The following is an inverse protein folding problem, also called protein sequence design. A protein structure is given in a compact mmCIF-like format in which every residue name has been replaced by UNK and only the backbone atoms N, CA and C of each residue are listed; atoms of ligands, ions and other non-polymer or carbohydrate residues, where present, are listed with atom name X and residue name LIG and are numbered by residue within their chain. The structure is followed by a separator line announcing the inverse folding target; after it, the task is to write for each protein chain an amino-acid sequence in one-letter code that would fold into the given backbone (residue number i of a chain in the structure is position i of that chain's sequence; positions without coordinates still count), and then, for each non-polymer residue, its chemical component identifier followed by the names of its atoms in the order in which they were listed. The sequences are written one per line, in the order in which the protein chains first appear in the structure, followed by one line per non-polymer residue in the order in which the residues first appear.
data_IF_974987540058
#
_entry.id   IF_974987540058
#
_cell.length_a   1.000
_cell.length_b   1.000
_cell.length_c   1.000
_cell.angle_alpha   90.00
_cell.angle_beta   90.00
_cell.angle_gamma   90.00
#
_symmetry.space_group_name_H-M   'P 1'
#
loop_
_entity.id
_entity.type
_entity.pdbx_description
1 polymer ?
#
# COMPACT_ATOMS: atom_id res chain seq x y z
N UNK A 1 46.74 51.26 7.25
CA UNK A 1 47.34 49.59 7.11
C UNK A 1 46.43 49.08 8.15
N UNK A 2 45.72 47.68 6.84
CA UNK A 2 44.95 47.04 7.51
C UNK A 2 44.05 46.08 6.34
N UNK A 3 44.46 45.20 6.05
CA UNK A 3 45.02 43.96 4.79
C UNK A 3 42.68 43.52 5.01
N UNK A 4 42.06 43.59 3.99
CA UNK A 4 40.89 43.27 3.78
C UNK A 4 41.71 41.74 2.83
N UNK A 5 41.24 40.45 3.23
CA UNK A 5 41.42 39.27 2.64
C UNK A 5 40.45 38.58 2.60
N UNK A 6 40.33 37.45 1.67
CA UNK A 6 38.56 36.90 1.58
C UNK A 6 38.96 35.73 2.33
N UNK A 7 37.80 35.39 3.03
CA UNK A 7 37.73 34.40 3.72
C UNK A 7 35.91 33.82 4.56
N UNK A 8 35.67 33.14 3.55
CA UNK A 8 34.31 32.48 3.55
C UNK A 8 33.69 31.96 2.63
N UNK A 9 34.39 31.29 1.31
CA UNK A 9 34.56 30.14 0.41
C UNK A 9 34.81 29.15 0.38
N UNK A 10 35.31 28.43 1.26
CA UNK A 10 36.56 26.68 1.16
C UNK A 10 35.86 26.02 2.44
N UNK A 11 34.86 26.43 2.81
CA UNK A 11 33.76 25.42 3.69
C UNK A 11 32.48 24.44 3.04
N UNK A 12 32.06 25.32 2.06
CA UNK A 12 31.31 24.37 1.06
C UNK A 12 31.54 23.54 -0.24
N UNK A 13 32.71 23.93 -0.71
CA UNK A 13 33.34 23.28 -1.49
C UNK A 13 33.80 21.95 -0.98
N UNK A 14 34.72 21.73 0.55
CA UNK A 14 35.31 21.04 1.16
C UNK A 14 33.88 19.43 1.29
N UNK A 15 32.57 20.35 1.94
CA UNK A 15 31.46 19.57 1.83
C UNK A 15 30.89 18.63 1.10
N UNK A 16 31.08 19.49 -0.51
CA UNK A 16 30.53 18.72 -1.71
C UNK A 16 31.39 18.32 -1.95
N UNK A 17 32.92 18.14 -1.63
CA UNK A 17 33.77 16.86 -2.22
C UNK A 17 33.77 15.56 -1.52
N UNK A 18 33.40 15.98 -0.03
CA UNK A 18 33.02 14.61 0.87
C UNK A 18 32.08 14.18 0.57
N UNK A 19 31.00 15.10 0.28
CA UNK A 19 29.61 13.81 -0.32
C UNK A 19 29.69 13.10 -2.43
N UNK A 20 30.45 13.84 -2.58
CA UNK A 20 30.94 13.46 -4.17
C UNK A 20 32.14 12.46 -3.82
N UNK A 21 32.47 12.19 -2.59
CA UNK A 21 34.09 11.19 -2.48
C UNK A 21 33.27 9.86 -1.85
N UNK A 22 32.20 10.23 -1.34
CA UNK A 22 31.36 9.31 -0.88
C UNK A 22 30.36 8.53 -1.63
N UNK A 23 30.17 9.40 -2.68
CA UNK A 23 28.95 8.71 -3.63
C UNK A 23 30.38 7.89 -4.58
N UNK A 24 31.03 8.41 -5.14
CA UNK A 24 32.07 7.74 -5.86
C UNK A 24 33.00 6.37 -5.54
N UNK A 25 33.15 6.61 -3.87
CA UNK A 25 33.17 5.23 -2.67
C UNK A 25 32.16 4.41 -2.68
N UNK A 26 30.85 4.36 -2.99
CA UNK A 26 29.74 4.15 -3.35
C UNK A 26 30.03 3.23 -4.37
N UNK A 27 30.04 4.10 -5.93
CA UNK A 27 29.97 3.81 -6.72
C UNK A 27 30.90 2.21 -7.64
N UNK A 28 32.24 2.56 -6.78
CA UNK A 28 33.29 1.49 -6.85
C UNK A 28 33.17 0.17 -6.26
N UNK A 29 32.66 0.28 -5.59
CA UNK A 29 31.51 -0.94 -4.38
C UNK A 29 30.54 -1.66 -5.30
N UNK A 30 29.74 -0.84 -6.05
CA UNK A 30 28.69 -1.20 -7.06
C UNK A 30 29.32 -1.25 -8.76
N UNK A 31 30.57 -0.74 -8.65
CA UNK A 31 31.57 -1.74 -10.25
C UNK A 31 31.82 -2.68 -10.07
N UNK A 32 32.14 -3.54 -8.89
CA UNK A 32 31.81 -5.27 -8.84
C UNK A 32 31.46 -5.93 -8.45
N UNK A 33 29.61 -5.06 -8.24
CA UNK A 33 28.65 -5.70 -8.12
C UNK A 33 27.99 -6.05 -9.36
N UNK A 34 28.37 -4.64 -10.19
CA UNK A 34 27.61 -4.80 -12.02
C UNK A 34 28.17 -5.73 -12.63
N UNK A 35 29.72 -5.66 -12.50
CA UNK A 35 30.57 -6.58 -13.48
C UNK A 35 30.52 -7.80 -13.31
N UNK A 36 29.76 -8.49 -12.32
CA UNK A 36 29.32 -10.11 -12.33
C UNK A 36 28.28 -10.18 -13.07
N UNK A 37 27.66 -8.99 -13.57
CA UNK A 37 26.28 -9.55 -14.76
C UNK A 37 26.89 -8.80 -15.36
N UNK A 38 27.73 -8.59 -16.50
CA UNK A 38 28.23 -8.38 -17.80
C UNK A 38 29.71 -9.90 -17.88
N UNK A 39 30.16 -10.15 -17.05
CA UNK A 39 31.03 -11.20 -17.22
C UNK A 39 30.44 -12.78 -16.57
N UNK A 40 29.88 -13.27 -17.85
CA UNK A 40 29.48 -14.50 -17.00
C UNK A 40 29.86 -15.66 -15.71
N UNK A 41 29.02 -15.82 -15.32
CA UNK A 41 29.08 -17.25 -14.06
C UNK A 41 27.99 -17.83 -13.53
N UNK A 42 26.63 -17.23 -13.53
CA UNK A 42 25.42 -17.13 -12.92
C UNK A 42 24.18 -17.61 -13.94
N UNK A 43 23.70 -18.53 -14.05
CA UNK A 43 22.32 -19.11 -15.05
C UNK A 43 22.35 -18.46 -16.48
N UNK A 44 22.66 -20.34 -17.48
CA UNK A 44 22.59 -19.70 -18.76
C UNK A 44 21.10 -19.48 -19.44
N UNK A 45 20.13 -19.93 -18.70
CA UNK A 45 18.83 -19.90 -19.34
C UNK A 45 18.22 -18.56 -19.53
N UNK A 46 18.49 -17.60 -18.84
CA UNK A 46 17.69 -16.32 -19.23
C UNK A 46 18.12 -14.99 -20.54
N UNK A 47 19.35 -15.49 -21.44
CA UNK A 47 19.46 -15.16 -22.46
C UNK A 47 18.41 -14.90 -23.21
N UNK A 48 17.41 -13.53 -23.06
CA UNK A 48 16.76 -12.60 -24.09
C UNK A 48 17.80 -11.80 -24.62
N UNK A 49 17.56 -12.02 -25.77
CA UNK A 49 18.49 -11.75 -27.09
C UNK A 49 18.64 -10.35 -27.44
N UNK A 50 19.44 -10.16 -27.02
CA UNK A 50 20.19 -8.32 -28.27
C UNK A 50 21.31 -8.49 -29.47
N UNK A 51 20.55 -7.89 -30.39
CA UNK A 51 21.38 -7.91 -31.67
C UNK A 51 20.90 -9.60 -32.45
N UNK A 52 20.89 -8.25 -34.02
CA UNK A 52 20.13 -9.33 -35.22
C UNK A 52 19.11 -10.02 -35.63
N UNK A 53 18.14 -9.28 -36.01
CA UNK A 53 16.99 -9.37 -37.54
C UNK A 53 16.23 -10.62 -37.11
N UNK A 54 15.40 -10.45 -37.63
CA UNK A 54 14.13 -11.13 -38.20
C UNK A 54 13.41 -12.01 -37.63
N UNK A 55 12.22 -11.77 -36.67
CA UNK A 55 10.73 -12.31 -36.82
C UNK A 55 10.59 -13.05 -35.49
N UNK A 56 9.69 -12.94 -34.82
CA UNK A 56 9.09 -13.60 -33.90
C UNK A 56 8.88 -13.06 -32.74
N UNK A 57 7.66 -12.83 -32.16
CA UNK A 57 7.51 -12.53 -30.90
C UNK A 57 7.44 -13.57 -29.90
N UNK A 58 7.38 -13.93 -28.59
CA UNK A 58 7.41 -14.40 -27.48
C UNK A 58 8.63 -15.24 -26.90
N UNK A 59 9.29 -14.80 -26.39
CA UNK A 59 10.15 -15.69 -25.73
C UNK A 59 10.02 -16.08 -23.99
N UNK A 60 9.75 -15.40 -23.26
CA UNK A 60 9.47 -15.25 -21.79
C UNK A 60 8.20 -15.72 -21.31
N UNK A 61 7.35 -16.12 -21.73
CA UNK A 61 5.97 -16.52 -21.81
C UNK A 61 6.42 -18.15 -21.52
N UNK A 62 7.00 -18.61 -22.93
CA UNK A 62 7.26 -20.04 -23.13
C UNK A 62 8.33 -20.65 -22.39
N UNK A 63 9.46 -19.96 -21.92
CA UNK A 63 10.08 -20.77 -20.70
C UNK A 63 9.04 -21.08 -19.64
N UNK A 64 8.27 -20.46 -19.28
CA UNK A 64 7.39 -21.11 -17.88
C UNK A 64 6.21 -22.55 -18.25
N UNK A 65 6.22 -22.80 -19.76
CA UNK A 65 5.65 -23.65 -20.40
C UNK A 65 6.46 -25.04 -20.77
N UNK A 66 7.60 -25.06 -20.67
CA UNK A 66 8.17 -26.22 -21.34
C UNK A 66 9.02 -27.36 -20.19
N UNK A 67 8.25 -28.25 -19.97
CA UNK A 67 8.45 -29.50 -19.03
C UNK A 67 8.97 -30.36 -19.32
N UNK A 68 10.20 -30.28 -18.71
CA UNK A 68 11.58 -30.17 -18.93
C UNK A 68 12.57 -29.74 -17.40
N UNK A 69 11.71 -29.83 -16.48
CA UNK A 69 12.66 -30.02 -15.05
C UNK A 69 11.94 -31.14 -14.38
N UNK A 70 11.76 -32.51 -14.79
CA UNK A 70 11.61 -33.75 -14.11
C UNK A 70 12.86 -33.82 -13.28
N UNK A 71 12.75 -33.18 -12.35
CA UNK A 71 14.07 -33.47 -11.47
C UNK A 71 13.04 -34.19 -10.10
N UNK A 72 13.86 -35.33 -9.49
CA UNK A 72 13.34 -36.03 -7.89
C UNK A 72 12.27 -35.43 -7.24
N UNK A 73 11.31 -35.45 -6.90
CA UNK A 73 10.80 -34.77 -6.20
C UNK A 73 11.44 -34.35 -4.09
N UNK A 74 11.64 -32.65 -4.51
CA UNK A 74 11.34 -32.00 -3.32
C UNK A 74 11.09 -30.75 -3.49
N UNK A 75 10.32 -30.53 -2.90
CA UNK A 75 9.02 -29.11 -2.58
C UNK A 75 10.03 -28.10 -1.88
N UNK A 76 11.13 -28.62 -1.26
CA UNK A 76 12.52 -27.85 -1.24
C UNK A 76 13.36 -27.46 -2.72
N UNK A 77 13.18 -27.75 -3.74
CA UNK A 77 13.53 -27.19 -4.93
C UNK A 77 13.44 -26.17 -5.49
N UNK A 78 11.93 -26.00 -6.04
CA UNK A 78 10.92 -24.91 -6.07
C UNK A 78 10.96 -24.09 -4.82
N UNK A 79 10.73 -24.30 -3.56
CA UNK A 79 10.79 -23.24 -3.25
C UNK A 79 12.59 -22.82 -2.70
N UNK A 80 13.82 -22.96 -2.83
CA UNK A 80 14.76 -22.40 -3.41
C UNK A 80 14.52 -22.02 -4.65
N UNK A 81 14.57 -22.27 -5.43
CA UNK A 81 14.73 -21.54 -6.93
C UNK A 81 13.41 -20.05 -7.23
N UNK A 82 12.66 -20.19 -6.49
CA UNK A 82 11.92 -19.22 -6.21
C UNK A 82 12.74 -17.82 -5.51
N UNK A 83 13.52 -18.20 -4.42
CA UNK A 83 13.62 -17.66 -3.48
C UNK A 83 14.95 -17.14 -4.52
N UNK A 84 15.82 -17.53 -4.84
CA UNK A 84 16.99 -17.27 -6.18
C UNK A 84 16.50 -16.17 -6.77
N UNK A 85 15.41 -16.83 -7.57
CA UNK A 85 14.43 -15.82 -8.97
C UNK A 85 14.53 -14.21 -7.78
N UNK A 86 13.46 -14.00 -6.97
CA UNK A 86 13.49 -13.36 -6.18
C UNK A 86 14.53 -12.88 -5.15
N UNK A 87 15.89 -13.27 -5.11
CA UNK A 87 16.95 -12.04 -4.59
C UNK A 87 17.71 -11.82 -5.92
N UNK A 88 17.81 -12.44 -6.96
CA UNK A 88 18.04 -11.42 -8.41
C UNK A 88 17.52 -10.48 -8.80
N UNK A 89 15.87 -10.11 -8.13
CA UNK A 89 15.14 -9.22 -9.24
C UNK A 89 15.20 -8.28 -8.00
N UNK A 90 16.58 -8.40 -6.55
CA UNK A 90 16.30 -7.01 -6.07
C UNK A 90 16.90 -5.85 -5.96
N UNK A 91 17.41 -6.16 -7.15
CA UNK A 91 18.65 -5.48 -7.99
C UNK A 91 17.50 -4.14 -8.85
N UNK A 92 15.92 -4.43 -8.55
CA UNK A 92 15.18 -3.84 -9.85
C UNK A 92 15.29 -2.55 -9.42
N UNK A 93 15.21 -1.67 -8.46
CA UNK A 93 15.18 -0.10 -7.78
C UNK A 93 16.58 0.33 -9.16
N UNK A 94 17.30 -0.40 -9.28
CA UNK A 94 18.69 0.46 -10.12
C UNK A 94 18.62 0.21 -11.29
N UNK A 95 17.57 -0.27 -11.67
CA UNK A 95 17.37 -0.74 -13.41
C UNK A 95 16.76 0.11 -14.18
N UNK A 96 17.07 0.21 -15.21
CA UNK A 96 16.19 1.61 -16.40
C UNK A 96 14.62 1.47 -16.48
N UNK A 97 13.95 2.06 -16.63
CA UNK A 97 12.61 2.60 -16.61
C UNK A 97 11.87 0.64 -17.39
N UNK A 98 12.50 0.80 -18.37
CA UNK A 98 11.71 -0.48 -19.26
C UNK A 98 12.06 -1.95 -18.51
N UNK A 99 13.17 -1.92 -17.64
CA UNK A 99 13.64 -3.27 -17.21
C UNK A 99 12.62 -2.97 -15.93
N UNK A 100 12.31 -2.31 -15.17
CA UNK A 100 11.74 -2.11 -14.23
C UNK A 100 10.00 -1.96 -14.46
N UNK A 101 9.23 -2.31 -15.37
CA UNK A 101 8.31 -2.51 -15.35
C UNK A 101 8.21 -3.92 -16.31
N UNK A 102 8.83 -4.46 -16.57
CA UNK A 102 9.29 -5.57 -17.60
C UNK A 102 9.60 -6.84 -16.00
N UNK A 103 10.16 -6.04 -15.03
CA UNK A 103 10.57 -7.29 -13.89
C UNK A 103 8.91 -6.87 -12.88
N UNK A 104 8.11 -5.95 -12.99
CA UNK A 104 7.09 -6.10 -12.23
C UNK A 104 5.88 -7.02 -13.05
N UNK A 105 5.95 -6.79 -14.72
CA UNK A 105 5.12 -8.42 -15.37
C UNK A 105 5.85 -10.04 -15.33
N UNK A 106 7.36 -10.03 -14.95
CA UNK A 106 7.85 -11.34 -14.16
C UNK A 106 7.57 -11.64 -13.07
N UNK A 107 7.44 -10.59 -12.14
CA UNK A 107 6.77 -10.80 -10.52
C UNK A 107 5.75 -11.54 -10.82
N UNK A 108 4.52 -10.58 -11.35
CA UNK A 108 3.28 -10.65 -11.57
C UNK A 108 2.96 -12.35 -12.32
N UNK A 109 3.26 -12.49 -13.22
CA UNK A 109 3.63 -14.05 -13.83
C UNK A 109 3.74 -15.07 -13.28
N UNK A 110 4.93 -14.64 -12.20
CA UNK A 110 5.43 -16.24 -10.58
C UNK A 110 4.41 -16.19 -10.09
N UNK A 111 3.41 -14.95 -9.72
CA UNK A 111 2.16 -15.07 -9.06
C UNK A 111 1.19 -15.75 -9.25
N UNK A 112 1.21 -15.75 -10.84
CA UNK A 112 -0.16 -17.08 -11.17
C UNK A 112 0.40 -18.29 -11.78
N UNK A 113 1.56 -18.61 -11.91
CA UNK A 113 1.97 -20.06 -12.08
C UNK A 113 1.94 -20.86 -10.96
N UNK A 114 1.86 -21.86 -11.42
CA UNK A 114 1.40 -23.31 -10.40
C UNK A 114 2.28 -23.88 -10.10
N UNK A 115 3.34 -23.74 -10.73
CA UNK A 115 5.04 -24.04 -10.45
C UNK A 115 5.49 -23.47 -8.74
N UNK A 116 4.99 -22.67 -8.49
CA UNK A 116 5.67 -22.33 -7.26
C UNK A 116 4.38 -21.52 -6.09
N UNK A 117 4.49 -22.76 -5.01
CA UNK A 117 4.19 -22.95 -3.98
C UNK A 117 3.91 -21.39 -3.01
N UNK A 118 3.18 -20.36 -3.50
CA UNK A 118 3.35 -18.74 -3.11
C UNK A 118 2.53 -18.96 -1.97
N UNK A 119 2.94 -18.83 -0.65
CA UNK A 119 2.83 -18.51 0.95
C UNK A 119 3.00 -16.81 1.56
N UNK A 120 2.27 -16.52 2.11
CA UNK A 120 2.99 -15.22 2.58
C UNK A 120 4.13 -14.78 2.57
N UNK A 121 4.93 -15.31 3.10
CA UNK A 121 6.34 -14.87 3.12
C UNK A 121 6.93 -14.33 1.52
N UNK A 122 6.63 -15.64 0.40
CA UNK A 122 7.41 -14.53 -0.54
C UNK A 122 6.43 -14.17 -1.19
N UNK A 123 5.13 -13.87 -0.95
CA UNK A 123 3.88 -12.53 -1.83
C UNK A 123 4.71 -11.14 -0.55
N UNK A 124 4.90 -11.43 0.66
CA UNK A 124 6.13 -9.71 1.23
C UNK A 124 6.84 -10.02 0.67
N UNK A 125 8.20 -10.53 0.06
CA UNK A 125 9.17 -10.34 -0.60
C UNK A 125 8.96 -9.63 -2.19
N UNK A 126 7.72 -10.50 -2.84
CA UNK A 126 7.73 -9.75 -4.23
C UNK A 126 7.01 -8.01 -3.92
N UNK A 127 6.46 -8.08 -3.02
CA UNK A 127 5.76 -6.73 -2.45
C UNK A 127 6.94 -5.65 -2.37
N UNK A 128 7.85 -6.29 -0.72
CA UNK A 128 9.19 -5.79 -0.84
C UNK A 128 9.77 -4.86 -2.06
N UNK A 129 10.48 -5.87 -3.10
CA UNK A 129 10.74 -5.26 -4.35
C UNK A 129 9.56 -4.33 -5.28
N UNK A 130 8.54 -4.54 -4.84
CA UNK A 130 7.55 -3.57 -5.57
C UNK A 130 7.77 -2.42 -4.68
N UNK A 131 7.27 -1.97 -3.63
CA UNK A 131 7.42 -1.00 -2.92
C UNK A 131 8.62 -0.23 -2.91
N UNK A 132 10.12 -0.96 -2.99
CA UNK A 132 11.16 -0.38 -3.46
C UNK A 132 11.13 0.54 -4.42
N UNK A 133 10.78 -0.41 -5.52
CA UNK A 133 11.07 -0.12 -6.76
C UNK A 133 10.09 1.63 -6.80
N UNK A 134 9.02 1.17 -6.60
CA UNK A 134 8.25 2.60 -6.38
C UNK A 134 8.62 3.72 -5.37
N UNK A 135 9.01 3.68 -4.63
CA UNK A 135 10.22 4.40 -3.67
C UNK A 135 11.18 5.16 -4.51
N UNK A 136 12.13 4.30 -5.23
CA UNK A 136 12.96 4.96 -5.86
C UNK A 136 12.58 5.39 -7.26
N UNK A 137 11.31 5.34 -7.38
CA UNK A 137 10.94 5.40 -9.51
C UNK A 137 9.43 6.46 -9.06
N UNK A 138 9.75 7.27 -7.45
CA UNK A 138 8.17 7.99 -7.35
C UNK A 138 7.59 8.99 -8.27
N UNK A 139 8.80 9.65 -9.60
CA UNK A 139 8.43 10.13 -10.42
C UNK A 139 7.91 9.62 -11.42
N UNK A 140 8.24 8.49 -11.99
CA UNK A 140 7.81 7.67 -13.07
C UNK A 140 6.58 6.50 -12.98
N UNK A 141 5.67 7.26 -13.92
CA UNK A 141 4.37 7.35 -13.86
C UNK A 141 4.19 5.88 -14.49
N UNK A 142 4.82 5.16 -15.27
CA UNK A 142 4.92 3.95 -16.20
C UNK A 142 5.05 2.67 -14.70
N UNK A 143 6.21 2.79 -14.11
CA UNK A 143 6.63 2.22 -13.24
C UNK A 143 5.52 2.18 -11.89
N UNK A 144 5.32 3.39 -11.67
CA UNK A 144 3.86 3.56 -10.64
C UNK A 144 2.53 2.69 -10.88
N UNK A 145 2.05 2.81 -11.90
CA UNK A 145 1.05 1.77 -12.85
C UNK A 145 1.48 0.25 -12.97
N UNK A 146 2.58 0.16 -13.23
CA UNK A 146 2.90 -1.42 -12.81
C UNK A 146 3.18 -1.87 -11.78
N UNK A 147 4.15 -1.70 -10.75
CA UNK A 147 3.74 -1.61 -9.19
C UNK A 147 2.33 -1.92 -8.81
N UNK A 148 1.20 -0.72 -8.84
CA UNK A 148 0.62 -0.60 -7.98
C UNK A 148 -1.16 -2.07 -8.55
N UNK A 149 -0.53 -2.35 -10.19
CA UNK A 149 -0.80 -3.32 -10.51
C UNK A 149 -0.84 -4.60 -10.25
N UNK A 150 0.47 -4.45 -10.35
CA UNK A 150 1.17 -6.07 -9.41
C UNK A 150 1.20 -6.00 -8.41
N UNK A 151 1.67 -5.57 -7.60
CA UNK A 151 0.42 -5.61 -5.95
C UNK A 151 -1.01 -5.80 -5.89
N UNK A 152 -1.67 -4.92 -6.21
CA UNK A 152 -3.09 -5.23 -6.57
C UNK A 152 -3.43 -6.70 -7.08
N UNK A 153 -3.17 -6.89 -8.27
CA UNK A 153 -3.79 -8.10 -8.45
C UNK A 153 -2.96 -9.49 -7.84
N UNK A 154 -1.84 -9.79 -7.48
CA UNK A 154 -0.99 -10.54 -6.37
C UNK A 154 -1.70 -10.71 -4.88
N UNK A 155 -2.21 -9.55 -4.60
CA UNK A 155 -2.82 -9.39 -3.18
C UNK A 155 -4.19 -9.84 -3.61
N UNK A 156 -5.15 -9.60 -4.24
CA UNK A 156 -5.84 -9.38 -4.38
C UNK A 156 -5.99 -11.46 -5.19
N UNK A 157 -5.27 -12.19 -5.94
CA UNK A 157 -5.59 -13.35 -5.77
C UNK A 157 -5.29 -14.33 -4.65
N UNK A 158 -4.24 -14.04 -3.80
CA UNK A 158 -3.81 -14.74 -2.72
C UNK A 158 -4.91 -14.96 -2.03
N UNK A 159 -5.76 -13.20 -1.64
CA UNK A 159 -7.38 -13.49 -1.25
C UNK A 159 -8.29 -14.30 -1.69
N UNK A 160 -8.31 -14.49 -3.58
CA UNK A 160 -9.22 -15.04 -3.82
C UNK A 160 -9.34 -16.94 -3.78
N UNK A 161 -8.02 -16.78 -3.60
CA UNK A 161 -7.77 -18.69 -3.23
C UNK A 161 -7.96 -18.66 -2.45
N UNK A 162 -7.78 -18.28 -1.30
CA UNK A 162 -8.87 -18.37 0.26
C UNK A 162 -10.19 -18.27 0.21
N UNK A 163 -11.20 -17.40 -0.52
CA UNK A 163 -12.36 -16.96 -1.11
C UNK A 163 -12.79 -18.41 -0.99
N UNK A 164 -11.75 -18.77 -2.54
CA UNK A 164 -12.74 -19.79 -3.33
C UNK A 164 -12.64 -21.15 -2.21
N UNK A 165 -11.44 -21.58 -1.52
CA UNK A 165 -11.42 -22.76 -0.66
C UNK A 165 -12.37 -22.50 0.38
N UNK A 166 -12.91 -21.58 1.06
CA UNK A 166 -14.12 -21.51 2.60
C UNK A 166 -15.14 -22.06 1.18
N UNK A 167 -15.20 -21.08 0.50
CA UNK A 167 -16.26 -21.69 -0.31
C UNK A 167 -16.71 -23.34 -0.94
N UNK A 168 -15.76 -24.01 -1.08
CA UNK A 168 -15.43 -25.19 -1.64
C UNK A 168 -15.80 -25.62 -0.01
N UNK A 169 -15.56 -25.55 0.90
CA UNK A 169 -15.28 -26.47 2.15
C UNK A 169 -17.17 -26.36 3.02
N UNK A 170 -17.84 -25.45 2.31
CA UNK A 170 -18.93 -25.18 2.75
C UNK A 170 -19.97 -26.30 2.11
N UNK A 171 -19.53 -26.29 0.91
CA UNK A 171 -20.52 -27.35 0.20
C UNK A 171 -20.14 -29.10 0.35
N UNK A 172 -18.77 -29.29 0.98
CA UNK A 172 -18.69 -31.03 1.06
C UNK A 172 -19.61 -31.05 2.37
N UNK A 173 -20.16 -32.01 1.87
CA UNK A 173 -20.85 -32.93 2.66
C UNK A 173 -19.98 -33.75 4.15
N UNK A 174 -20.34 -33.80 5.13
CA UNK A 174 -19.80 -34.05 6.45
C UNK A 174 -19.24 -35.61 6.46
N UNK A 175 -19.73 -36.47 5.34
CA UNK A 175 -19.63 -38.06 5.26
C UNK A 175 -18.89 -38.82 4.56
N UNK A 176 -17.84 -37.74 4.20
CA UNK A 176 -16.49 -38.67 3.16
C UNK A 176 -15.49 -38.84 4.38
N UNK A 177 -14.64 -40.06 4.26
CA UNK A 177 -13.58 -40.06 4.98
C UNK A 177 -12.13 -39.41 4.46
N UNK A 178 -10.97 -38.84 5.59
CA UNK A 178 -10.34 -38.29 5.28
C UNK A 178 -9.29 -38.99 4.97
N UNK A 179 -8.94 -39.55 3.81
CA UNK A 179 -7.91 -40.51 3.69
C UNK A 179 -7.07 -39.86 2.35
N UNK A 180 -7.74 -38.58 1.34
CA UNK A 180 -7.13 -38.31 -0.04
C UNK A 180 -7.12 -36.62 0.44
N UNK A 181 -7.13 -36.02 0.74
CA UNK A 181 -6.69 -34.25 1.04
C UNK A 181 -5.35 -34.24 0.66
N UNK A 182 -4.86 -34.69 -0.87
CA UNK A 182 -3.64 -33.78 -1.39
C UNK A 182 -3.09 -33.06 -0.81
N UNK A 183 -1.57 -33.04 -0.62
CA UNK A 183 -0.90 -31.67 -0.55
C UNK A 183 -1.17 -30.51 -1.11
N UNK A 184 -2.17 -29.51 -0.53
CA UNK A 184 -2.41 -28.23 -0.86
C UNK A 184 -2.37 -27.26 0.65
N UNK A 185 -2.48 -26.75 0.68
CA UNK A 185 -2.08 -25.09 1.38
C UNK A 185 -3.64 -25.39 2.21
N UNK A 186 -3.59 -25.73 3.22
CA UNK A 186 -4.87 -25.46 4.44
C UNK A 186 -5.84 -24.36 4.05
N UNK A 187 -7.33 -23.95 3.96
CA UNK A 187 -7.68 -22.88 4.50
C UNK A 187 -7.15 -22.02 5.86
N UNK A 188 -6.52 -23.16 7.24
CA UNK A 188 -6.56 -21.77 7.63
C UNK A 188 -4.80 -21.60 7.48
N UNK A 189 -4.04 -22.34 6.84
CA UNK A 189 -2.89 -21.89 6.33
C UNK A 189 -2.67 -20.27 5.56
N UNK A 190 -3.68 -20.68 4.70
CA UNK A 190 -3.87 -19.73 3.73
C UNK A 190 -4.70 -18.09 4.40
N UNK A 191 -5.22 -18.44 5.50
CA UNK A 191 -6.33 -17.68 6.24
C UNK A 191 -4.94 -16.80 7.17
N UNK A 192 -3.70 -17.53 7.34
CA UNK A 192 -2.55 -17.02 8.26
C UNK A 192 -1.60 -16.22 7.47
N UNK A 193 -1.69 -16.59 6.23
CA UNK A 193 -0.54 -16.08 5.45
C UNK A 193 -1.06 -14.59 4.86
N UNK A 194 -2.76 -14.56 4.48
CA UNK A 194 -3.38 -13.42 4.18
C UNK A 194 -3.41 -12.29 5.45
N UNK A 195 -3.40 -12.54 6.82
CA UNK A 195 -2.80 -11.96 7.89
C UNK A 195 -1.58 -11.57 8.19
N UNK A 196 -0.39 -12.49 7.59
CA UNK A 196 0.81 -12.23 8.03
C UNK A 196 0.88 -11.05 6.71
N UNK A 197 0.47 -10.81 5.39
CA UNK A 197 0.48 -10.07 4.75
C UNK A 197 -0.26 -8.63 5.55
N UNK A 198 -1.37 -9.03 5.44
CA UNK A 198 -2.16 -7.36 5.82
C UNK A 198 -1.37 -6.69 7.38
N UNK A 199 -0.58 -7.89 8.40
CA UNK A 199 -0.22 -7.21 9.56
C UNK A 199 1.08 -6.37 8.91
N UNK A 200 2.26 -7.10 8.26
CA UNK A 200 3.16 -6.02 7.64
C UNK A 200 2.57 -4.99 6.71
N UNK A 201 1.47 -4.72 6.08
CA UNK A 201 0.81 -3.69 5.14
C UNK A 201 0.96 -3.02 6.20
N UNK A 202 0.00 -3.55 7.37
CA UNK A 202 -0.68 -2.44 8.47
C UNK A 202 0.68 -1.47 8.85
N UNK A 203 1.68 -2.75 9.61
CA UNK A 203 3.09 -2.00 10.03
C UNK A 203 3.96 -0.93 9.46
N UNK A 204 3.77 -1.24 8.02
CA UNK A 204 4.76 -0.12 7.11
C UNK A 204 3.81 0.94 6.97
N UNK A 205 2.20 1.17 7.10
CA UNK A 205 1.45 2.04 6.33
C UNK A 205 1.96 2.90 7.88
N UNK A 206 1.90 2.38 9.43
CA UNK A 206 1.91 3.11 10.39
C UNK A 206 3.36 3.95 10.19
N UNK A 207 4.24 3.12 9.80
CA UNK A 207 6.04 3.94 9.47
C UNK A 207 5.64 5.34 8.96
N UNK A 208 4.62 5.21 7.75
CA UNK A 208 5.14 5.74 6.53
C UNK A 208 3.84 6.98 7.16
N UNK A 209 3.25 6.75 7.65
CA UNK A 209 1.98 8.44 8.12
C UNK A 209 2.50 9.56 7.81
N UNK A 210 3.52 9.64 8.55
CA UNK A 210 4.26 11.09 8.14
C UNK A 210 5.28 11.34 7.31
N UNK A 211 5.66 10.17 5.92
CA UNK A 211 6.82 10.38 5.35
C UNK A 211 6.35 10.49 4.17
N UNK A 212 5.37 9.62 3.29
CA UNK A 212 5.18 10.55 2.23
C UNK A 212 4.01 10.00 1.81
N UNK A 213 3.42 10.87 1.40
CA UNK A 213 1.19 10.53 0.88
C UNK A 213 1.43 10.02 0.20
N UNK A 214 2.15 9.57 -1.18
CA UNK A 214 2.31 8.87 -2.09
C UNK A 214 2.15 7.19 -2.03
N UNK A 215 3.34 7.16 -1.00
CA UNK A 215 3.74 5.78 -0.11
C UNK A 215 2.53 5.69 0.53
N UNK A 216 2.18 5.87 1.52
CA UNK A 216 0.83 6.56 2.22
C UNK A 216 -0.43 5.50 1.48
N UNK A 217 -0.20 6.02 0.59
CA UNK A 217 -1.40 5.93 -0.67
C UNK A 217 -1.55 4.83 -1.37
N UNK A 218 0.26 4.23 -1.32
CA UNK A 218 0.20 2.71 -1.97
C UNK A 218 -0.41 1.52 -0.73
N UNK A 219 0.26 2.09 0.28
CA UNK A 219 -0.16 1.07 1.37
C UNK A 219 -1.69 0.80 1.84
N UNK A 220 -2.54 1.84 1.58
CA UNK A 220 -3.73 1.67 1.61
C UNK A 220 -4.80 1.19 0.62
N UNK A 221 -3.86 1.24 -0.74
CA UNK A 221 -4.37 0.53 -1.84
C UNK A 221 -4.07 -0.78 -1.82
N UNK A 222 -3.18 -1.24 -0.99
CA UNK A 222 -2.56 -2.50 -0.76
C UNK A 222 -3.43 -3.32 -0.07
N UNK A 223 -3.73 -2.47 0.99
CA UNK A 223 -4.67 -3.49 2.04
C UNK A 223 -6.55 -3.29 1.70
N UNK A 224 -6.41 -2.32 0.77
CA UNK A 224 -7.64 -2.23 0.26
C UNK A 224 -7.65 -3.29 -0.45
N UNK A 225 -6.97 -3.86 -1.37
CA UNK A 225 -6.98 -5.21 -2.14
C UNK A 225 -7.44 -6.37 -1.44
N UNK A 226 -6.98 -6.61 -0.72
CA UNK A 226 -6.77 -7.72 0.35
C UNK A 226 -8.32 -7.23 0.82
N UNK A 227 -8.78 -6.33 1.52
CA UNK A 227 -10.24 -6.45 2.16
C UNK A 227 -11.00 -6.92 1.08
N UNK A 228 -11.10 -5.91 -0.04
CA UNK A 228 -12.57 -6.28 -1.12
C UNK A 228 -11.95 -7.53 -1.50
N UNK A 229 -11.16 -8.40 -1.97
CA UNK A 229 -11.12 -9.88 -1.84
C UNK A 229 -11.26 -10.47 -1.03
N UNK A 230 -11.32 -10.36 0.41
CA UNK A 230 -11.45 -11.25 1.39
C UNK A 230 -13.14 -11.22 1.46
N UNK A 231 -13.36 -12.88 1.59
CA UNK A 231 -14.98 -13.31 1.95
C UNK A 231 -15.29 -12.79 3.11
N UNK A 232 -16.34 -12.72 3.61
CA UNK A 232 -17.37 -12.47 5.13
C UNK A 232 -16.96 -13.46 5.73
N UNK A 233 -16.41 -14.92 5.59
CA UNK A 233 -15.94 -15.31 6.75
C UNK A 233 -14.44 -15.52 7.52
N UNK A 234 -13.91 -14.57 7.09
CA UNK A 234 -12.77 -13.74 7.40
C UNK A 234 -13.05 -13.37 9.04
N UNK A 235 -13.76 -12.77 9.30
CA UNK A 235 -14.29 -12.31 10.53
C UNK A 235 -14.45 -13.40 11.77
N UNK A 236 -14.29 -14.65 11.51
CA UNK A 236 -14.15 -15.43 12.17
C UNK A 236 -12.70 -15.69 12.70
N UNK A 237 -11.79 -15.69 12.10
CA UNK A 237 -10.17 -15.68 12.53
C UNK A 237 -9.75 -14.51 13.42
N UNK A 238 -9.62 -15.06 14.35
CA UNK A 238 -8.92 -14.11 15.65
C UNK A 238 -7.59 -12.74 15.50
N UNK A 239 -7.35 -13.69 14.76
CA UNK A 239 -5.92 -13.00 14.21
C UNK A 239 -6.61 -12.00 13.58
N UNK A 240 -7.24 -12.16 12.31
CA UNK A 240 -7.93 -11.00 11.35
C UNK A 240 -8.24 -9.63 12.17
N UNK A 241 -9.14 -10.28 13.20
CA UNK A 241 -10.21 -9.10 13.51
C UNK A 241 -9.35 -8.30 14.92
N UNK A 242 -8.54 -9.11 15.58
CA UNK A 242 -7.16 -8.19 16.39
C UNK A 242 -6.23 -7.36 15.40
N UNK A 243 -5.49 -7.60 14.20
CA UNK A 243 -5.13 -6.49 13.64
C UNK A 243 -6.18 -5.32 13.27
N UNK A 244 -7.36 -5.87 12.43
CA UNK A 244 -8.37 -4.45 12.32
C UNK A 244 -8.97 -3.60 13.66
N UNK A 245 -8.52 -4.20 14.97
CA UNK A 245 -9.11 -3.04 15.41
C UNK A 245 -8.09 -2.83 17.13
N UNK A 246 -7.04 -3.38 16.81
CA UNK A 246 -5.95 -3.00 17.03
C UNK A 246 -4.32 -2.07 16.14
N UNK A 247 -5.06 -2.14 15.54
CA UNK A 247 -3.78 -1.57 14.38
C UNK A 247 -4.24 -0.93 13.07
N UNK A 248 -5.57 -1.40 12.18
CA UNK A 248 -5.97 -0.76 11.33
C UNK A 248 -6.68 0.70 11.45
N UNK A 249 -7.49 -0.05 11.91
CA UNK A 249 -8.18 0.93 12.68
C UNK A 249 -8.20 2.38 13.00
N UNK A 250 -7.15 1.85 13.89
CA UNK A 250 -6.34 3.28 15.21
C UNK A 250 -5.37 3.75 13.69
N UNK A 251 -4.84 3.05 12.80
CA UNK A 251 -4.12 4.01 12.19
C UNK A 251 -4.80 4.87 10.90
N UNK A 252 -6.15 4.04 10.32
CA UNK A 252 -7.04 4.79 10.07
C UNK A 252 -7.82 6.65 10.66
N UNK A 253 -8.05 5.95 11.62
CA UNK A 253 -8.02 7.63 12.42
C UNK A 253 -7.22 8.27 12.60
N UNK A 254 -5.67 8.17 12.80
CA UNK A 254 -4.74 8.59 12.49
C UNK A 254 -4.65 9.55 11.14
N UNK A 255 -4.61 8.87 10.59
CA UNK A 255 -4.52 9.63 9.24
C UNK A 255 -5.58 10.64 9.01
N UNK A 256 -6.91 10.37 9.53
CA UNK A 256 -7.93 11.47 9.04
C UNK A 256 -7.58 12.99 10.23
N UNK A 257 -6.67 12.63 11.00
CA UNK A 257 -5.99 13.81 11.94
C UNK A 257 -6.75 13.76 13.00
N UNK A 258 -6.20 14.59 13.97
CA UNK A 258 -6.79 15.11 15.05
C UNK A 258 -7.30 16.44 15.55
N UNK A 259 -8.57 16.86 15.84
CA UNK A 259 -8.59 18.52 15.99
C UNK A 259 -7.62 19.10 16.49
N UNK A 260 -7.26 18.77 17.50
CA UNK A 260 -6.11 19.85 18.17
C UNK A 260 -5.21 20.41 17.54
N UNK A 261 -4.57 19.94 16.31
CA UNK A 261 -4.03 20.65 15.55
C UNK A 261 -4.30 21.29 14.43
N UNK A 262 -5.47 21.57 14.01
CA UNK A 262 -6.16 22.41 13.06
C UNK A 262 -5.60 23.90 13.74
N UNK A 263 -4.91 24.52 13.77
CA UNK A 263 -4.60 25.35 14.12
C UNK A 263 -5.08 26.23 13.20
N UNK A 264 -6.70 26.54 13.23
CA UNK A 264 -7.51 27.91 11.84
C UNK A 264 -8.72 27.87 13.00
N UNK A 265 -8.25 27.77 13.94
CA UNK A 265 -9.74 29.25 14.68
C UNK A 265 -9.38 30.44 14.86
N UNK A 266 -9.20 31.44 13.92
CA UNK A 266 -9.27 32.47 14.26
C UNK A 266 -10.39 32.94 14.63
N UNK A 267 -10.26 32.89 15.87
CA UNK A 267 -11.36 33.85 16.24
C UNK A 267 -10.56 35.38 15.43
N UNK A 268 -11.70 35.90 15.08
CA UNK A 268 -11.76 37.22 14.58
C UNK A 268 -11.72 38.54 15.88
N UNK A 269 -10.73 38.82 16.28
CA UNK A 269 -10.47 39.56 17.01
C UNK A 269 -8.67 39.94 17.36
N UNK A 270 -7.74 39.75 16.25
CA UNK A 270 -6.41 40.46 17.02
C UNK A 270 -5.85 41.15 15.51
N UNK A 271 -6.45 42.16 15.09
CA UNK A 271 -6.00 43.01 14.01
C UNK A 271 -6.72 44.52 14.32
N UNK A 272 -6.82 45.46 15.32
CA UNK A 272 -6.64 46.58 15.53
C UNK A 272 -6.41 47.36 16.88
N UNK A 273 -5.09 47.68 16.77
CA UNK A 273 -4.96 49.05 17.82
C UNK A 273 -3.39 49.37 17.85
N UNK A 274 -2.36 49.82 16.82
CA UNK A 274 -1.72 50.91 16.65
C UNK A 274 -2.09 51.74 17.55
N UNK A 275 -1.83 52.64 18.53
CA UNK A 275 -1.41 53.48 19.14
C UNK A 275 -3.55 54.86 19.11
N UNK A 276 -3.29 55.58 19.74
CA UNK A 276 -3.51 56.63 20.30
C UNK A 276 -5.20 56.40 20.91
N UNK A 277 -5.62 56.73 22.45
CA UNK A 277 -5.96 57.93 22.69
C UNK A 277 -6.84 58.55 22.72
N UNK A 278 -8.37 58.65 23.30
CA UNK A 278 -9.68 58.99 23.75
C UNK A 278 -10.58 59.40 22.71
N UNK A 279 -11.57 59.70 22.64
CA UNK A 279 -12.81 60.15 23.16
C UNK A 279 -14.55 59.86 22.88
N UNK A 280 -15.23 60.37 23.46
CA UNK A 280 -16.49 60.46 24.02
C UNK A 280 -17.11 60.85 22.75
N UNK A 281 -18.41 59.51 22.52
CA UNK A 281 -19.58 59.81 22.36
C UNK A 281 -20.74 58.90 21.89
N UNK A 282 -21.72 58.95 22.65
CA UNK A 282 -23.06 57.88 22.58
C UNK A 282 -23.59 58.12 21.21
N UNK A 283 -24.10 56.80 21.04
CA UNK A 283 -25.02 56.47 20.07
C UNK A 283 -25.51 55.22 19.27
N UNK A 284 -26.79 55.08 19.99
CA UNK A 284 -27.17 53.33 19.83
C UNK A 284 -27.49 53.29 18.87
N UNK A 285 -27.34 52.21 18.06
CA UNK A 285 -28.06 51.21 17.09
C UNK A 285 -27.86 50.27 16.92
N UNK A 286 -28.98 49.08 17.34
CA UNK A 286 -28.84 47.48 16.59
C UNK A 286 -27.60 46.73 16.81
N UNK A 287 -27.60 46.09 17.80
CA UNK A 287 -27.01 44.76 18.02
C UNK A 287 -27.80 43.82 16.73
N UNK A 288 -26.65 43.41 15.61
CA UNK A 288 -27.20 42.49 14.68
C UNK A 288 -26.20 41.62 15.40
N UNK A 289 -26.97 41.09 16.61
CA UNK A 289 -26.20 39.61 17.27
C UNK A 289 -26.59 37.92 15.82
N UNK A 290 -25.43 37.78 16.00
CA UNK A 290 -25.19 36.25 15.45
C UNK A 290 -25.63 36.30 13.94
N UNK A 291 -24.46 36.27 12.82
CA UNK A 291 -23.81 35.08 11.77
C UNK A 291 -22.77 34.65 12.47
N UNK A 292 -22.02 34.01 13.19
CA UNK A 292 -20.87 33.29 13.83
C UNK A 292 -21.16 32.14 12.73
N UNK A 293 -20.51 32.22 11.73
CA UNK A 293 -20.48 31.17 10.04
C UNK A 293 -18.79 31.16 10.52
N UNK A 294 -18.62 31.02 11.42
CA UNK A 294 -17.33 30.20 11.76
C UNK A 294 -16.82 28.74 11.17
N UNK A 295 -17.31 28.75 9.71
CA UNK A 295 -16.96 27.60 8.97
C UNK A 295 -15.14 27.82 9.14
N UNK A 296 -14.86 26.99 9.68
CA UNK A 296 -13.35 26.28 9.22
C UNK A 296 -13.48 25.74 7.48
N UNK A 297 -13.06 27.19 6.92
CA UNK A 297 -12.54 27.43 5.38
C UNK A 297 -11.67 26.29 5.16
N UNK A 298 -10.65 25.61 6.06
CA UNK A 298 -9.83 24.48 5.88
C UNK A 298 -10.04 23.18 5.30
N UNK A 299 -10.42 23.12 4.16
CA UNK A 299 -10.39 21.75 3.64
C UNK A 299 -9.54 20.49 5.06
N UNK A 300 -9.89 19.05 5.02
CA UNK A 300 -9.12 18.06 5.82
C UNK A 300 -7.48 18.65 4.97
N UNK A 301 -6.63 18.45 5.88
CA UNK A 301 -5.27 18.80 5.44
C UNK A 301 -4.59 17.09 4.65
N UNK A 302 -5.65 16.40 4.77
CA UNK A 302 -5.76 15.45 4.47
C UNK A 302 -5.50 15.28 2.23
N UNK A 303 -5.12 14.67 1.37
CA UNK A 303 -4.86 14.18 0.13
C UNK A 303 -6.25 13.50 0.13
N UNK A 304 -6.90 14.16 -1.08
CA UNK A 304 -8.17 13.98 -1.83
C UNK A 304 -8.33 11.98 -1.97
N UNK A 305 -7.06 11.81 -2.74
CA UNK A 305 -7.20 10.22 -2.99
C UNK A 305 -7.16 9.58 -1.90
N UNK A 306 -6.61 10.01 -0.91
CA UNK A 306 -6.03 9.12 0.92
C UNK A 306 -7.65 9.29 1.93
N UNK A 307 -8.32 10.20 1.85
CA UNK A 307 -9.40 9.78 2.28
C UNK A 307 -10.17 9.19 1.25
N UNK A 308 -10.28 9.54 0.08
CA UNK A 308 -11.39 8.56 -0.72
C UNK A 308 -11.06 7.20 -0.48
N UNK A 309 -10.05 6.30 -0.19
CA UNK A 309 -9.43 4.92 -0.28
C UNK A 309 -9.62 4.72 1.15
N UNK A 310 -9.55 5.46 2.31
CA UNK A 310 -9.83 5.48 3.65
C UNK A 310 -11.62 4.94 3.61
N UNK A 311 -12.32 5.93 3.12
CA UNK A 311 -13.99 5.52 2.65
C UNK A 311 -14.29 4.18 2.34
N UNK A 312 -13.35 3.73 1.23
CA UNK A 312 -13.96 2.10 0.71
C UNK A 312 -13.06 1.37 1.80
N UNK A 313 -12.25 1.81 2.41
CA UNK A 313 -11.65 0.65 3.50
C UNK A 313 -12.45 0.71 4.76
N UNK A 314 -13.33 1.92 5.38
CA UNK A 314 -13.89 1.72 6.24
C UNK A 314 -15.26 1.40 5.79
N UNK A 315 -16.06 1.17 4.41
CA UNK A 315 -17.08 0.54 3.96
C UNK A 315 -16.80 -0.80 4.20
N UNK A 316 -15.31 -1.66 3.43
CA UNK A 316 -15.02 -3.03 3.33
C UNK A 316 -14.94 -3.14 4.81
N UNK A 317 -14.48 -2.46 5.98
CA UNK A 317 -14.63 -3.06 7.24
C UNK A 317 -16.22 -3.05 8.08
N UNK A 318 -17.04 -2.65 7.81
CA UNK A 318 -18.26 -2.95 8.21
C UNK A 318 -19.25 -4.30 7.20
N UNK A 319 -18.38 -4.18 5.92
CA UNK A 319 -18.83 -5.62 5.45
C UNK A 319 -18.11 -6.73 6.31
N UNK A 320 -16.90 -6.69 6.39
CA UNK A 320 -16.27 -7.66 7.00
C UNK A 320 -16.71 -8.08 8.76
N UNK A 321 -16.37 -7.02 9.27
CA UNK A 321 -16.61 -7.21 10.71
C UNK A 321 -17.56 -6.16 11.13
N UNK A 322 -18.93 -6.26 10.75
CA UNK A 322 -19.76 -5.33 11.01
C UNK A 322 -21.13 -5.72 11.90
N UNK A 323 -21.03 -7.36 11.70
CA UNK A 323 -22.27 -8.11 12.20
C UNK A 323 -21.58 -8.66 13.61
N UNK A 324 -19.79 -7.95 14.22
CA UNK A 324 -19.26 -8.53 15.27
C UNK A 324 -19.34 -7.65 15.92
N UNK A 325 -19.93 -7.53 17.13
CA UNK A 325 -19.70 -6.51 18.46
C UNK A 325 -19.14 -6.01 19.05
N UNK A 326 -18.11 -7.24 19.29
CA UNK A 326 -16.95 -6.06 19.88
C UNK A 326 -16.18 -5.24 18.58
N UNK A 327 -16.48 -5.47 17.56
CA UNK A 327 -15.96 -4.23 16.72
C UNK A 327 -16.80 -3.15 16.09
N UNK A 328 -18.26 -3.03 17.18
CA UNK A 328 -18.59 -1.47 17.36
C UNK A 328 -18.13 -0.45 17.84
N UNK A 329 -17.58 -0.21 19.11
CA UNK A 329 -16.86 0.49 19.09
C UNK A 329 -16.05 0.97 18.56
N UNK A 330 -15.22 0.19 17.66
CA UNK A 330 -13.89 0.83 17.05
C UNK A 330 -13.95 1.45 15.11
N UNK A 331 -15.14 0.89 14.96
CA UNK A 331 -15.53 1.18 14.19
C UNK A 331 -16.88 2.79 14.08
N UNK A 332 -17.30 2.50 15.16
CA UNK A 332 -18.38 3.99 15.39
C UNK A 332 -17.22 4.91 15.44
N UNK A 333 -15.84 4.59 16.35
CA UNK A 333 -14.45 5.82 16.04
C UNK A 333 -14.27 5.95 14.72
N UNK A 334 -14.31 5.26 13.87
CA UNK A 334 -13.62 5.86 12.69
C UNK A 334 -15.02 6.41 11.61
N UNK A 335 -16.13 5.87 11.55
CA UNK A 335 -17.22 6.49 11.41
C UNK A 335 -17.59 7.79 11.42
N UNK A 336 -17.36 8.32 12.99
CA UNK A 336 -17.49 9.43 13.58
C UNK A 336 -16.49 10.39 12.78
N UNK A 337 -15.37 10.17 12.74
CA UNK A 337 -14.11 10.57 12.20
C UNK A 337 -14.66 11.00 10.52
N UNK A 338 -15.15 9.86 9.75
CA UNK A 338 -15.14 10.08 8.73
C UNK A 338 -16.55 11.14 8.08
N UNK A 339 -17.82 10.77 8.74
CA UNK A 339 -18.62 11.63 8.83
C UNK A 339 -19.27 12.98 9.30
N UNK A 340 -18.81 12.46 11.04
CA UNK A 340 -20.02 13.10 11.71
C UNK A 340 -18.29 14.78 11.92
N UNK A 341 -17.22 14.53 11.46
CA UNK A 341 -15.79 15.17 12.40
C UNK A 341 -15.73 16.25 10.90
N UNK A 342 -15.74 15.85 9.56
CA UNK A 342 -15.67 16.82 8.89
C UNK A 342 -17.07 18.18 8.59
N UNK A 343 -16.48 19.49 8.01
CA UNK A 343 -17.84 20.16 8.02
C UNK A 343 -18.81 19.97 6.25
N UNK A 344 -20.21 19.89 6.37
CA UNK A 344 -21.05 19.17 5.78
C UNK A 344 -20.73 19.08 4.46
N UNK A 345 -20.27 20.54 3.86
CA UNK A 345 -19.81 20.35 2.65
C UNK A 345 -18.57 19.69 1.92
N UNK A 346 -17.95 18.85 2.64
CA UNK A 346 -16.58 17.97 2.75
C UNK A 346 -16.90 16.35 3.12
N UNK A 347 -18.58 16.12 3.67
CA UNK A 347 -19.43 14.63 3.63
C UNK A 347 -19.34 14.21 2.18
N UNK A 348 -20.11 14.90 1.09
CA UNK A 348 -20.74 14.11 0.64
C UNK A 348 -19.86 13.48 -0.16
N UNK A 349 -18.81 13.58 -0.43
CA UNK A 349 -18.11 11.77 -1.45
C UNK A 349 -18.12 11.03 -0.16
N UNK A 350 -17.76 10.59 1.24
CA UNK A 350 -18.37 9.86 1.83
C UNK A 350 -19.03 9.43 2.32
N UNK A 351 -20.43 10.01 2.20
CA UNK A 351 -21.95 9.69 2.16
C UNK A 351 -22.45 8.65 0.66
N UNK A 352 -22.27 9.50 -0.46
CA UNK A 352 -22.02 8.50 -1.78
C UNK A 352 -21.24 7.11 -1.66
N UNK A 353 -19.93 6.80 -1.16
CA UNK A 353 -18.95 5.66 -1.14
C UNK A 353 -20.61 5.12 -0.08
N UNK A 354 -20.27 5.13 0.95
CA UNK A 354 -20.87 4.60 1.92
C UNK A 354 -22.81 4.43 1.50
N UNK A 355 -23.50 5.03 0.90
CA UNK A 355 -24.81 4.75 0.66
C UNK A 355 -24.49 3.92 -0.88
N UNK A 356 -23.32 3.68 -1.57
CA UNK A 356 -23.24 3.05 -2.86
C UNK A 356 -22.77 1.46 -2.24
N UNK A 357 -21.91 1.23 -1.10
CA UNK A 357 -21.68 -0.06 -0.84
C UNK A 357 -22.77 -0.78 0.14
N UNK A 358 -23.38 0.42 0.74
CA UNK A 358 -24.45 -0.20 1.79
C UNK A 358 -26.03 -0.84 0.69
N UNK A 359 -26.19 0.24 -0.27
CA UNK A 359 -27.00 -0.62 -1.50
C UNK A 359 -26.67 -1.90 -1.96
N UNK A 360 -25.19 -2.06 -2.32
CA UNK A 360 -24.25 -3.19 -3.13
C UNK A 360 -25.20 -4.32 -1.89
N UNK A 361 -24.93 -4.35 -0.37
CA UNK A 361 -25.00 -5.24 0.51
C UNK A 361 -26.66 -5.26 0.85
N UNK A 362 -27.60 -4.43 0.23
CA UNK A 362 -28.96 -4.88 0.74
C UNK A 362 -29.87 -5.32 -0.56
N UNK A 363 -29.21 -5.54 -2.10
CA UNK A 363 -29.88 -6.19 -3.25
C UNK A 363 -30.30 -7.86 -2.06
N UNK A 364 -31.59 -7.76 -2.06
CA UNK A 364 -31.83 -9.41 -1.91
C UNK A 364 -30.91 -10.31 -3.23
N UNK A 365 -30.38 -11.36 -2.62
CA UNK A 365 -29.95 -12.50 -3.16
C UNK A 365 -31.48 -12.91 -4.10
N UNK A 366 -31.86 -12.34 -4.99
CA UNK A 366 -33.19 -13.02 -6.19
C UNK A 366 -32.82 -14.36 -6.49
N UNK A 367 -33.48 -14.93 -5.50
CA UNK A 367 -33.61 -16.90 -5.83
C UNK A 367 -34.61 -16.82 -6.93
N UNK A 368 -33.52 -17.03 -8.20
CA UNK A 368 -34.42 -17.71 -9.63
C UNK A 368 -33.86 -19.25 -10.10
#
# INVERSE_FOLDING_TARGET
MGCWGPKSERSLEDNERDTQDSISASADRHGSSVHMWTEGRCCPQLRVRSHTAAGGDSGVEKLLSEERFVSMETDSDEKQLLNQILNAVKVTPSLNEDLQVEVMKVLLCITYTPTFDLNGSAVLKIAEVCIETYTCSCHQRSINTAVRATLSQMLSDLTLQLRQRQENTIIENPDVPQEFRSQGSTVEALCDDVVSVLTVLCEKLQASINDSQQLQLLYLECILSVLSSSSHSMHLHRGFTDLIWKNLCPALVVILGNPIHDKTITSAHSSSASASIESDSASQAVSDQGRGSGCSCTAPALSGPVARTIYYLAAELVRLVGSVDSMKPVLQSLYHRILLYPPPQHRVEAIKIMKEVAEQQHLPQVDF
#
